data_IF_387677169947
#
_entry.id   IF_387677169947
#
_cell.length_a   1.000
_cell.length_b   1.000
_cell.length_c   1.000
_cell.angle_alpha   90.00
_cell.angle_beta   90.00
_cell.angle_gamma   90.00
#
_symmetry.space_group_name_H-M   'P 1'
#
loop_
_entity.id
_entity.type
_entity.pdbx_description
1 polymer ?
#
# COMPACT_ATOMS: atom_id res chain seq x y z
N UNK A 1 -27.72 -20.63 5.41
CA UNK A 1 -28.04 -19.10 5.80
C UNK A 1 -27.06 -18.35 5.92
N UNK A 2 -25.99 -18.77 6.88
CA UNK A 2 -25.24 -17.38 7.72
C UNK A 2 -24.49 -16.82 6.55
N UNK A 3 -23.70 -17.53 5.22
CA UNK A 3 -22.74 -16.65 4.40
C UNK A 3 -23.94 -15.19 3.51
N UNK A 4 -24.98 -15.97 3.17
CA UNK A 4 -25.58 -14.81 2.89
C UNK A 4 -25.60 -13.15 4.01
N UNK A 5 -25.93 -13.61 4.86
CA UNK A 5 -25.81 -12.47 5.71
C UNK A 5 -24.70 -11.84 5.86
N UNK A 6 -23.48 -12.79 6.08
CA UNK A 6 -22.25 -11.84 6.04
C UNK A 6 -21.73 -11.14 4.74
N UNK A 7 -22.59 -11.55 3.14
CA UNK A 7 -21.85 -10.91 2.44
C UNK A 7 -22.72 -9.59 2.33
N UNK A 8 -24.08 -9.56 2.62
CA UNK A 8 -24.52 -8.71 3.30
C UNK A 8 -23.75 -7.48 4.03
N UNK A 9 -23.63 -7.76 5.22
CA UNK A 9 -23.03 -7.05 5.85
C UNK A 9 -21.14 -6.65 5.14
N UNK A 10 -20.59 -7.37 4.53
CA UNK A 10 -19.72 -6.46 3.63
C UNK A 10 -19.95 -5.40 2.67
N UNK A 11 -21.03 -5.73 1.92
CA UNK A 11 -21.53 -4.99 0.94
C UNK A 11 -21.98 -3.66 1.64
N UNK A 12 -22.37 -3.46 3.11
CA UNK A 12 -22.81 -2.45 3.79
C UNK A 12 -21.40 -1.79 4.31
N UNK A 13 -20.30 -2.17 4.59
CA UNK A 13 -19.07 -1.61 4.92
C UNK A 13 -18.47 -1.02 3.80
N UNK A 14 -18.53 -1.60 2.61
CA UNK A 14 -17.54 -1.21 1.19
C UNK A 14 -18.85 0.24 1.07
N UNK A 15 -19.83 0.11 1.31
CA UNK A 15 -21.06 1.51 0.90
C UNK A 15 -20.42 2.55 1.72
N UNK A 16 -20.25 2.28 3.47
CA UNK A 16 -19.85 3.35 4.15
C UNK A 16 -18.71 3.55 3.92
N UNK A 17 -17.30 3.06 3.27
CA UNK A 17 -16.48 3.03 3.18
C UNK A 17 -15.92 4.64 2.50
N UNK A 18 -15.59 6.07 3.07
CA UNK A 18 -15.04 7.09 2.26
C UNK A 18 -14.49 6.79 0.76
N UNK A 19 -14.49 6.72 0.15
CA UNK A 19 -13.88 7.09 -1.37
C UNK A 19 -12.51 8.38 -1.08
N UNK A 20 -11.35 7.98 -1.07
CA UNK A 20 -10.25 8.98 -0.83
C UNK A 20 -10.79 10.03 -2.35
N UNK A 21 -10.42 11.46 -1.79
CA UNK A 21 -10.11 12.50 -2.77
C UNK A 21 -8.81 12.40 -3.63
N UNK A 22 -8.66 12.98 -4.57
CA UNK A 22 -7.54 13.21 -5.74
C UNK A 22 -6.56 13.72 -5.14
N UNK A 23 -6.30 14.61 -4.27
CA UNK A 23 -5.63 15.52 -3.68
C UNK A 23 -5.19 14.46 -2.40
N UNK A 24 -6.16 13.77 -1.50
CA UNK A 24 -5.20 13.15 -0.38
C UNK A 24 -4.99 11.57 -1.03
N UNK A 25 -5.37 10.90 -2.11
CA UNK A 25 -4.35 10.22 -2.68
C UNK A 25 -3.45 10.19 -2.98
N UNK A 26 -3.25 11.78 -3.78
CA UNK A 26 -1.60 12.00 -4.19
C UNK A 26 -0.55 12.32 -3.70
N UNK A 27 -1.50 13.07 -1.85
CA UNK A 27 -0.40 13.05 -1.03
C UNK A 27 0.19 11.71 -0.36
N UNK A 28 -0.61 10.82 0.10
CA UNK A 28 -0.30 9.68 0.66
C UNK A 28 0.81 8.46 -0.70
N UNK A 29 0.21 8.75 -2.26
CA UNK A 29 1.40 8.12 -3.22
C UNK A 29 2.91 8.43 -2.99
N UNK A 30 2.55 10.19 -2.88
CA UNK A 30 4.29 10.49 -2.87
C UNK A 30 4.55 10.31 -1.62
N UNK A 31 4.49 10.27 -0.43
CA UNK A 31 4.91 10.28 0.66
C UNK A 31 5.51 8.83 0.87
N UNK A 32 4.63 7.51 0.27
CA UNK A 32 4.30 6.13 0.50
C UNK A 32 5.69 6.13 -0.49
N UNK A 33 5.41 6.69 -1.83
CA UNK A 33 6.27 6.44 -2.94
C UNK A 33 8.08 7.11 -2.63
N UNK A 34 7.73 7.64 -2.10
CA UNK A 34 8.95 7.84 -1.33
C UNK A 34 9.59 7.21 -0.17
N UNK A 35 9.01 6.86 0.31
CA UNK A 35 9.37 5.82 1.21
C UNK A 35 9.73 3.79 1.00
N UNK A 36 9.37 4.01 -0.37
CA UNK A 36 9.67 2.56 -1.19
C UNK A 36 11.11 2.80 -1.59
N UNK A 37 10.32 4.07 -2.32
CA UNK A 37 12.45 4.72 -3.41
C UNK A 37 13.59 4.50 -2.29
N UNK A 38 13.27 5.14 -1.17
CA UNK A 38 14.17 4.96 0.10
C UNK A 38 14.82 3.71 0.39
N UNK A 39 13.80 2.73 0.76
CA UNK A 39 13.88 1.25 1.22
C UNK A 39 14.48 0.60 0.14
N UNK A 40 14.05 0.82 -0.90
CA UNK A 40 14.52 0.19 -2.22
C UNK A 40 16.03 0.38 -2.71
N UNK A 41 16.26 1.79 -2.66
CA UNK A 41 17.43 2.12 -2.69
C UNK A 41 18.60 1.66 -1.42
N UNK A 42 18.39 1.52 -0.14
CA UNK A 42 19.06 1.18 1.05
C UNK A 42 19.27 -0.65 0.83
N UNK A 43 18.53 -1.13 0.32
CA UNK A 43 18.53 -2.50 -0.46
C UNK A 43 19.52 -3.06 -1.65
N UNK A 44 19.02 -2.14 -2.67
CA UNK A 44 19.91 -1.92 -3.66
C UNK A 44 21.27 -2.03 -3.29
N UNK A 45 21.94 -1.06 -2.07
CA UNK A 45 23.03 -0.43 -1.92
C UNK A 45 23.59 -2.07 -1.54
N UNK A 46 22.97 -2.68 -0.67
CA UNK A 46 23.56 -3.72 0.32
C UNK A 46 23.99 -4.56 -0.79
N UNK A 47 22.91 -5.05 -1.36
CA UNK A 47 23.36 -5.89 -3.06
C UNK A 47 24.17 -6.45 -3.49
N UNK A 48 24.60 -4.49 -4.20
CA UNK A 48 25.53 -4.49 -5.01
C UNK A 48 27.17 -4.30 -3.60
N UNK A 49 27.30 -3.98 -2.79
CA UNK A 49 27.98 -4.09 -1.72
C UNK A 49 28.50 -5.53 -1.60
N UNK A 50 27.29 -6.70 -1.32
CA UNK A 50 27.47 -8.11 -1.65
C UNK A 50 27.98 -8.75 -2.85
N UNK A 51 27.55 -7.96 -3.88
CA UNK A 51 27.69 -8.54 -5.45
C UNK A 51 29.28 -8.41 -5.52
N UNK A 52 29.69 -7.30 -5.08
CA UNK A 52 31.09 -7.01 -5.38
C UNK A 52 31.98 -7.62 -4.82
N UNK A 53 31.87 -7.08 -3.03
CA UNK A 53 32.97 -7.90 -2.61
C UNK A 53 32.52 -9.31 -2.09
N UNK A 54 31.66 -9.89 -2.35
CA UNK A 54 31.33 -11.29 -2.50
C UNK A 54 31.28 -11.97 -3.58
#
# INVERSE_FOLDING_TARGET
MKLLKTLQEYKRIVKIARKPTKEEFERTLKITGLGVLLIGLVGFIIQIVFQVML
#
